data_IF_000553164399
#
_entry.id   IF_000553164399
#
_cell.length_a   1.000
_cell.length_b   1.000
_cell.length_c   1.000
_cell.angle_alpha   90.00
_cell.angle_beta   90.00
_cell.angle_gamma   90.00
#
_symmetry.space_group_name_H-M   'P 1'
#
loop_
_entity.id
_entity.type
_entity.pdbx_description
1 polymer ?
#
# COMPACT_ATOMS: atom_id res chain seq x y z
N UNK A 1 33.74 60.95 53.62
CA UNK A 1 34.46 59.21 53.87
C UNK A 1 33.64 58.56 53.11
N UNK A 2 33.64 57.87 52.48
CA UNK A 2 33.13 56.49 52.28
C UNK A 2 33.02 55.99 50.92
N UNK A 3 33.84 54.80 50.83
CA UNK A 3 34.43 54.30 49.65
C UNK A 3 33.06 53.81 48.33
N UNK A 4 33.26 53.91 47.25
CA UNK A 4 32.53 53.18 46.52
C UNK A 4 33.56 52.39 45.39
N UNK A 5 33.59 51.36 45.02
CA UNK A 5 34.56 50.02 45.06
C UNK A 5 34.15 49.58 43.93
N UNK A 6 34.83 49.98 42.73
CA UNK A 6 34.62 49.46 41.59
C UNK A 6 35.12 47.70 41.22
N UNK A 7 33.74 47.74 40.46
CA UNK A 7 33.33 46.17 40.34
C UNK A 7 33.82 45.42 38.94
N UNK A 8 35.17 45.11 38.43
CA UNK A 8 35.68 44.67 37.17
C UNK A 8 34.77 43.73 36.47
N UNK A 9 34.01 44.00 35.61
CA UNK A 9 33.30 42.55 34.83
C UNK A 9 34.16 41.78 34.33
N UNK A 10 34.75 40.39 34.34
CA UNK A 10 35.34 39.96 33.55
C UNK A 10 34.50 39.04 33.07
N UNK A 11 34.36 39.25 31.39
CA UNK A 11 33.44 37.88 30.59
C UNK A 11 34.23 36.88 30.15
N UNK A 12 33.07 36.00 31.24
CA UNK A 12 33.84 34.61 30.40
C UNK A 12 33.14 34.12 29.20
N UNK A 13 33.82 34.55 27.67
CA UNK A 13 33.43 33.67 26.57
C UNK A 13 32.97 31.78 26.67
N UNK A 14 32.03 31.23 27.11
CA UNK A 14 31.81 30.34 26.97
C UNK A 14 31.20 29.67 25.48
N UNK A 15 32.57 28.81 24.59
CA UNK A 15 32.18 28.61 23.25
C UNK A 15 31.04 27.34 23.23
N UNK A 16 30.09 27.79 22.89
CA UNK A 16 28.86 26.42 22.74
C UNK A 16 29.43 25.92 21.41
N UNK A 17 29.90 25.13 21.60
CA UNK A 17 29.78 24.08 20.32
C UNK A 17 28.58 23.71 19.80
N UNK A 18 27.82 23.97 18.82
CA UNK A 18 26.73 23.50 18.35
C UNK A 18 27.12 22.19 18.11
N UNK A 19 26.82 21.07 18.53
CA UNK A 19 26.54 19.68 17.60
C UNK A 19 25.26 19.56 16.95
N UNK A 20 25.40 19.86 15.63
CA UNK A 20 24.32 19.86 15.17
C UNK A 20 23.52 18.25 14.77
N UNK A 21 23.03 17.78 15.68
CA UNK A 21 22.16 16.09 15.32
C UNK A 21 21.77 16.50 13.93
N UNK A 22 21.69 16.05 12.83
CA UNK A 22 21.10 15.56 11.42
C UNK A 22 20.23 14.68 12.27
N UNK A 23 18.58 15.56 12.32
CA UNK A 23 17.65 14.62 12.35
C UNK A 23 17.34 14.25 11.14
N UNK A 24 17.46 12.89 10.57
CA UNK A 24 17.04 12.16 9.06
C UNK A 24 15.29 12.36 9.52
N UNK A 25 15.06 13.06 8.89
CA UNK A 25 13.94 13.67 8.41
C UNK A 25 13.15 12.44 7.30
N UNK A 26 13.54 11.33 7.34
CA UNK A 26 12.70 10.15 6.38
C UNK A 26 11.79 9.55 6.88
N UNK A 27 10.42 10.91 6.81
CA UNK A 27 9.10 9.91 6.65
C UNK A 27 9.06 9.23 6.34
N UNK A 28 8.87 7.74 6.55
CA UNK A 28 9.39 6.11 6.04
C UNK A 28 8.14 5.38 6.67
N UNK A 29 7.36 4.14 5.91
CA UNK A 29 6.55 3.29 6.08
C UNK A 29 6.73 2.98 8.06
N UNK A 30 6.07 2.92 9.08
CA UNK A 30 5.76 2.47 9.68
C UNK A 30 7.07 1.33 9.98
N UNK A 31 8.83 1.78 11.06
CA UNK A 31 9.56 0.94 10.60
C UNK A 31 9.74 -0.02 9.57
N UNK A 32 9.70 0.82 8.51
CA UNK A 32 9.81 0.60 7.73
C UNK A 32 11.22 1.27 6.67
N UNK A 33 11.73 0.71 5.66
CA UNK A 33 13.10 1.54 4.82
C UNK A 33 12.34 1.11 3.31
N UNK A 34 13.76 2.06 2.47
CA UNK A 34 13.53 2.22 0.87
C UNK A 34 13.23 0.78 0.30
N UNK A 35 11.90 0.82 -0.93
CA UNK A 35 12.01 -0.51 -1.10
C UNK A 35 12.79 -0.26 -2.30
N UNK A 36 13.48 -1.85 -2.85
CA UNK A 36 14.38 -1.91 -3.85
C UNK A 36 13.29 -2.75 -5.56
N UNK A 37 14.19 -2.05 -6.50
CA UNK A 37 13.22 -2.33 -7.66
C UNK A 37 13.23 -3.47 -7.77
N UNK A 38 14.11 -4.75 -7.70
CA UNK A 38 14.08 -5.81 -8.07
C UNK A 38 12.99 -6.82 -7.12
N UNK A 39 12.42 -6.42 -5.96
CA UNK A 39 11.31 -6.89 -5.37
C UNK A 39 10.16 -6.51 -5.48
N UNK A 40 10.25 -5.44 -6.20
CA UNK A 40 8.90 -4.77 -6.28
C UNK A 40 8.28 -4.25 -7.59
N UNK A 41 8.55 -4.80 -8.83
CA UNK A 41 8.14 -5.18 -10.03
C UNK A 41 6.90 -5.48 -10.28
N UNK A 42 6.31 -5.15 -9.75
CA UNK A 42 4.55 -5.54 -9.50
C UNK A 42 3.68 -3.83 -8.73
N UNK A 43 4.29 -3.44 -8.19
CA UNK A 43 3.86 -2.34 -7.43
C UNK A 43 3.26 -1.12 -8.47
N UNK A 44 2.10 -1.09 -8.40
CA UNK A 44 1.60 0.27 -9.42
C UNK A 44 0.74 1.34 -8.25
N UNK A 45 0.93 2.73 -8.60
CA UNK A 45 0.59 3.68 -8.22
C UNK A 45 -0.97 3.75 -8.82
N UNK A 46 -2.39 3.85 -8.15
CA UNK A 46 -3.52 3.79 -8.35
C UNK A 46 -3.74 5.22 -8.24
N UNK A 47 -4.27 6.31 -9.07
CA UNK A 47 -4.18 7.83 -9.02
C UNK A 47 -5.26 8.25 -9.68
N UNK A 48 -5.88 9.64 -9.32
CA UNK A 48 -7.00 9.92 -9.66
C UNK A 48 -6.51 11.12 -10.70
N UNK A 49 -7.00 10.96 -11.87
CA UNK A 49 -6.56 11.34 -13.20
C UNK A 49 -6.75 13.19 -12.92
N UNK A 50 -7.81 13.26 -12.67
CA UNK A 50 -7.51 14.48 -13.09
C UNK A 50 -6.65 15.40 -12.38
N UNK A 51 -6.20 14.58 -11.09
CA UNK A 51 -5.14 15.05 -10.40
C UNK A 51 -4.01 14.88 -10.49
N UNK A 52 -3.75 14.13 -11.05
CA UNK A 52 -2.33 13.50 -11.59
C UNK A 52 -1.73 14.21 -13.05
N UNK A 53 -2.93 14.70 -14.20
CA UNK A 53 -2.20 15.27 -14.98
C UNK A 53 -2.46 16.67 -14.50
N UNK A 54 -2.77 17.40 -13.44
CA UNK A 54 -2.68 18.82 -13.33
C UNK A 54 -1.04 18.47 -12.82
N UNK A 55 -0.73 17.99 -11.77
CA UNK A 55 0.63 17.82 -11.25
C UNK A 55 1.20 15.92 -10.92
N UNK A 56 1.69 15.87 -11.85
CA UNK A 56 2.13 14.55 -11.93
C UNK A 56 2.67 13.83 -10.98
N UNK A 57 2.22 12.80 -10.46
CA UNK A 57 2.34 12.21 -8.93
C UNK A 57 2.00 13.03 -7.94
N UNK A 58 0.51 13.91 -8.16
CA UNK A 58 -0.04 14.38 -6.84
C UNK A 58 -1.24 13.32 -6.90
N UNK A 59 -2.20 12.75 -7.69
CA UNK A 59 -3.11 11.93 -7.83
C UNK A 59 -3.06 10.40 -6.94
N UNK A 60 -1.96 10.37 -6.39
CA UNK A 60 -1.98 9.08 -5.79
C UNK A 60 -3.00 8.89 -4.69
N UNK A 61 -3.38 7.85 -4.40
CA UNK A 61 -4.69 7.54 -3.09
C UNK A 61 -4.38 5.96 -2.99
N UNK A 62 -4.03 5.46 -3.75
CA UNK A 62 -4.33 3.82 -3.49
C UNK A 62 -2.87 2.96 -4.22
N UNK A 63 -2.51 1.60 -3.70
CA UNK A 63 -1.74 0.73 -4.63
C UNK A 63 -2.27 -0.19 -5.27
N UNK A 64 -1.56 -1.26 -5.83
CA UNK A 64 -1.85 -2.11 -6.84
C UNK A 64 -0.95 -3.43 -6.81
N UNK A 65 -1.35 -4.31 -7.47
CA UNK A 65 -0.47 -5.10 -8.31
C UNK A 65 -1.04 -5.57 -9.49
N UNK A 66 0.21 -5.64 -10.27
CA UNK A 66 -0.20 -6.11 -11.87
C UNK A 66 -0.06 -7.53 -12.07
N UNK A 67 -1.14 -8.24 -11.47
CA UNK A 67 -1.41 -9.87 -11.94
C UNK A 67 -1.42 -10.77 -13.37
N UNK A 68 -1.45 -9.55 -14.30
CA UNK A 68 -0.74 -9.99 -15.73
C UNK A 68 -1.16 -9.11 -16.28
N UNK A 69 -0.79 -9.33 -18.22
CA UNK A 69 -0.49 -7.72 -18.73
C UNK A 69 -1.60 -6.32 -18.44
N UNK A 70 -2.59 -6.91 -18.30
CA UNK A 70 -3.56 -5.65 -18.21
C UNK A 70 -4.80 -5.74 -16.95
N UNK A 71 -3.97 -6.49 -15.66
CA UNK A 71 -5.26 -6.94 -14.96
C UNK A 71 -4.45 -6.39 -13.89
N UNK A 72 -4.88 -4.82 -12.90
CA UNK A 72 -4.56 -4.42 -11.31
C UNK A 72 -5.04 -5.58 -10.69
N UNK A 73 -4.42 -5.89 -9.59
CA UNK A 73 -5.47 -6.51 -8.40
C UNK A 73 -4.98 -5.26 -7.32
N UNK A 74 -6.06 -5.03 -6.23
CA UNK A 74 -6.43 -3.81 -5.92
C UNK A 74 -7.41 -4.09 -5.00
N UNK A 75 -7.54 -3.16 -3.77
CA UNK A 75 -8.52 -3.24 -2.14
C UNK A 75 -10.02 -2.50 -3.31
N UNK A 76 -11.27 -2.96 -2.94
CA UNK A 76 -12.56 -2.44 -3.51
C UNK A 76 -12.76 -0.65 -2.97
N UNK A 77 -11.98 -0.76 -2.00
CA UNK A 77 -12.36 0.57 -0.71
C UNK A 77 -12.05 1.52 -1.94
N UNK A 78 -10.72 1.27 -2.92
CA UNK A 78 -10.17 2.05 -3.90
C UNK A 78 -10.86 2.68 -4.68
N UNK A 79 -11.89 1.61 -5.09
CA UNK A 79 -12.40 2.02 -6.53
C UNK A 79 -13.87 2.25 -6.49
N UNK A 80 -14.34 2.93 -4.41
CA UNK A 80 -15.83 2.92 -4.22
C UNK A 80 -15.35 4.63 -4.28
N UNK A 81 -16.42 5.54 -4.13
CA UNK A 81 -16.71 6.84 -3.46
C UNK A 81 -16.89 7.12 -1.88
N UNK A 82 -17.22 7.77 -1.39
CA UNK A 82 -17.58 7.53 0.10
C UNK A 82 -18.64 7.36 0.38
N UNK A 83 -19.75 7.42 -0.39
CA UNK A 83 -21.03 6.77 -1.03
C UNK A 83 -21.28 5.43 -0.71
N UNK A 84 -19.53 4.52 -0.97
CA UNK A 84 -19.66 3.22 -1.33
C UNK A 84 -20.21 2.96 -3.11
N UNK A 85 -19.93 4.00 -3.91
CA UNK A 85 -20.71 3.94 -5.18
C UNK A 85 -19.68 3.76 -6.00
N UNK A 86 -19.28 2.44 -7.07
CA UNK A 86 -18.26 2.50 -7.34
C UNK A 86 -17.48 3.55 -8.85
N UNK A 87 -17.06 4.11 -8.75
CA UNK A 87 -16.12 5.13 -9.36
C UNK A 87 -16.20 4.60 -11.10
N UNK A 88 -16.12 5.56 -11.82
CA UNK A 88 -15.80 5.02 -13.20
C UNK A 88 -14.97 4.89 -13.47
N UNK A 89 -13.97 4.35 -14.48
CA UNK A 89 -13.11 4.06 -14.80
C UNK A 89 -12.15 5.25 -15.58
N UNK A 90 -12.60 6.19 -15.92
CA UNK A 90 -11.63 7.29 -16.33
C UNK A 90 -11.48 7.95 -15.32
N UNK A 91 -12.29 8.00 -14.02
CA UNK A 91 -11.70 8.64 -12.77
C UNK A 91 -9.58 8.21 -12.90
N UNK A 92 -9.42 6.75 -13.07
CA UNK A 92 -8.26 6.41 -12.22
C UNK A 92 -7.14 6.55 -13.56
N UNK A 93 -6.16 6.80 -13.20
CA UNK A 93 -4.87 6.47 -13.69
C UNK A 93 -4.17 5.12 -13.37
N UNK A 94 -2.88 4.42 -14.20
CA UNK A 94 -2.43 3.46 -13.27
C UNK A 94 -1.05 3.82 -13.68
N UNK A 95 -0.13 4.04 -13.09
CA UNK A 95 1.41 4.39 -13.11
C UNK A 95 2.30 3.22 -12.01
N UNK A 96 2.95 2.89 -13.13
CA UNK A 96 4.58 1.76 -12.51
C UNK A 96 5.69 1.94 -13.34
N UNK A 97 6.73 1.34 -12.94
CA UNK A 97 7.77 1.27 -13.11
C UNK A 97 8.84 1.94 -12.51
N UNK A 98 8.81 2.91 -11.67
CA UNK A 98 9.02 3.53 -10.52
C UNK A 98 9.27 3.23 -9.30
N UNK A 99 10.62 3.87 -8.41
CA UNK A 99 10.30 4.21 -7.08
C UNK A 99 9.79 5.29 -6.54
N UNK A 100 10.17 6.26 -7.37
CA UNK A 100 10.09 7.80 -7.36
C UNK A 100 8.28 7.91 -7.82
N UNK A 101 7.79 8.53 -6.67
CA UNK A 101 6.00 8.72 -7.27
C UNK A 101 6.38 9.29 -8.00
N UNK A 102 7.27 10.70 -8.26
CA UNK A 102 6.71 12.19 -8.72
C UNK A 102 7.84 12.53 -9.93
N UNK A 103 8.37 11.02 -9.94
CA UNK A 103 9.54 11.35 -11.33
C UNK A 103 9.11 10.71 -12.55
N UNK A 104 8.84 10.68 -13.61
CA UNK A 104 8.91 10.57 -14.68
C UNK A 104 10.08 9.77 -15.74
N UNK A 105 10.13 8.41 -15.69
CA UNK A 105 11.75 8.00 -16.27
C UNK A 105 11.21 7.23 -17.47
N UNK A 106 12.22 6.72 -18.46
CA UNK A 106 11.86 5.97 -19.43
C UNK A 106 11.54 5.01 -19.15
N UNK A 107 10.98 4.10 -17.52
CA UNK A 107 10.70 3.15 -17.44
C UNK A 107 9.19 3.44 -16.81
N UNK A 108 8.44 4.40 -17.05
CA UNK A 108 7.33 4.75 -16.37
C UNK A 108 6.09 4.35 -17.03
N UNK A 109 5.82 3.22 -16.46
CA UNK A 109 4.84 2.81 -17.56
C UNK A 109 3.34 3.87 -17.13
N UNK A 110 3.08 4.73 -17.94
CA UNK A 110 1.26 5.22 -17.71
C UNK A 110 0.11 4.65 -18.13
N UNK A 111 -1.05 4.19 -17.54
CA UNK A 111 -1.84 3.37 -18.38
C UNK A 111 -3.51 3.63 -17.77
N UNK A 112 -4.00 3.93 -18.46
CA UNK A 112 -5.63 4.38 -18.13
C UNK A 112 -6.64 2.89 -18.08
N UNK A 113 -7.23 2.96 -17.44
CA UNK A 113 -8.54 1.77 -16.96
C UNK A 113 -9.78 2.11 -17.88
N UNK A 114 -9.76 0.55 -18.71
CA UNK A 114 -11.03 0.42 -19.42
C UNK A 114 -12.42 -0.35 -18.86
N UNK A 115 -12.01 -0.37 -17.37
CA UNK A 115 -12.84 -1.40 -16.85
C UNK A 115 -12.79 -1.45 -15.28
N UNK A 116 -13.66 -1.08 -14.19
CA UNK A 116 -13.37 -1.29 -13.05
C UNK A 116 -14.39 -2.54 -12.23
N UNK A 117 -13.68 -3.42 -11.22
CA UNK A 117 -14.71 -4.87 -11.44
C UNK A 117 -14.25 -4.46 -9.67
N UNK A 118 -15.32 -4.79 -8.95
CA UNK A 118 -15.95 -4.37 -7.64
C UNK A 118 -16.00 -5.89 -6.91
N UNK A 119 -16.23 -7.02 -5.92
CA UNK A 119 -16.44 -7.84 -5.60
C UNK A 119 -17.79 -7.54 -5.22
N UNK A 120 -18.92 -8.40 -5.62
CA UNK A 120 -20.09 -8.15 -5.63
C UNK A 120 -20.64 -8.15 -4.22
N UNK A 121 -20.14 -8.84 -3.38
CA UNK A 121 -21.02 -8.69 -2.09
C UNK A 121 -19.77 -7.43 -1.26
N UNK A 122 -19.28 -6.94 -1.91
CA UNK A 122 -18.41 -6.05 -0.87
C UNK A 122 -18.93 -5.02 -0.49
N UNK A 123 -18.89 -5.12 0.75
CA UNK A 123 -19.46 -4.19 2.39
C UNK A 123 -18.91 -2.47 2.76
N UNK A 124 -19.05 -1.19 2.54
CA UNK A 124 -18.22 -0.52 2.78
C UNK A 124 -18.25 -0.26 4.40
N UNK A 125 -19.41 -0.74 4.79
CA UNK A 125 -19.24 -1.14 6.60
C UNK A 125 -18.61 -1.59 7.63
N UNK A 126 -18.36 -2.95 6.88
CA UNK A 126 -17.40 -3.69 7.89
C UNK A 126 -16.32 -3.93 6.65
N UNK A 127 -15.65 -3.40 6.02
CA UNK A 127 -15.03 -3.55 4.56
C UNK A 127 -14.97 -5.10 4.38
N UNK A 128 -16.21 -6.02 4.66
CA UNK A 128 -16.00 -7.32 3.75
C UNK A 128 -15.49 -7.58 2.34
N UNK A 129 -15.01 -8.27 1.84
CA UNK A 129 -14.84 -8.59 0.59
C UNK A 129 -14.18 -7.69 -0.18
N UNK A 130 -12.92 -6.99 0.68
CA UNK A 130 -12.59 -5.88 0.07
C UNK A 130 -11.43 -6.01 -1.14
N UNK A 131 -11.87 -6.62 -2.21
CA UNK A 131 -11.24 -6.84 -3.09
C UNK A 131 -11.77 -6.44 -4.90
N UNK A 132 -10.95 -5.91 -5.35
CA UNK A 132 -11.01 -5.42 -7.10
C UNK A 132 -10.07 -5.48 -8.04
N UNK A 133 -10.39 -5.37 -9.43
CA UNK A 133 -10.03 -5.33 -10.18
C UNK A 133 -9.66 -4.01 -11.32
N UNK A 134 -8.65 -3.67 -11.49
CA UNK A 134 -8.54 -2.73 -12.83
C UNK A 134 -8.39 -3.46 -14.03
N UNK A 135 -8.70 -2.96 -14.92
CA UNK A 135 -9.06 -3.53 -16.32
C UNK A 135 -7.99 -2.26 -16.83
N UNK A 136 -6.60 -2.63 -17.61
CA UNK A 136 -5.94 -1.10 -18.25
C UNK A 136 -6.65 -1.37 -19.81
N UNK A 137 -6.69 -0.44 -20.70
CA UNK A 137 -6.87 0.15 -21.92
C UNK A 137 -5.42 -0.88 -22.43
N UNK A 138 -4.55 -1.09 -22.25
CA UNK A 138 -3.44 -1.41 -22.94
C UNK A 138 -2.58 -2.33 -22.41
N UNK A 139 -2.31 -3.39 -22.47
CA UNK A 139 -1.23 -4.42 -22.05
C UNK A 139 0.18 -3.56 -21.39
N UNK A 140 0.85 -4.11 -20.46
CA UNK A 140 2.52 -3.59 -20.04
C UNK A 140 3.06 -4.83 -20.84
N UNK A 141 4.24 -4.10 -21.89
CA UNK A 141 4.96 -5.03 -22.73
C UNK A 141 5.82 -6.21 -21.60
N UNK A 142 5.54 -7.30 -21.93
CA UNK A 142 6.32 -8.54 -20.82
C UNK A 142 7.53 -7.55 -21.41
N UNK A 143 8.39 -7.49 -21.98
CA UNK A 143 9.75 -6.73 -22.23
C UNK A 143 10.44 -5.94 -21.15
N UNK A 144 9.27 -4.99 -20.78
CA UNK A 144 9.39 -4.12 -19.93
C UNK A 144 10.35 -3.75 -18.72
N UNK A 145 11.37 -3.35 -18.29
CA UNK A 145 12.33 -3.84 -17.42
C UNK A 145 12.10 -3.69 -16.16
N UNK A 146 10.95 -2.66 -15.68
CA UNK A 146 10.95 -3.01 -14.39
C UNK A 146 9.36 -2.89 -13.52
N UNK A 147 8.77 -3.32 -14.38
CA UNK A 147 7.20 -3.55 -14.23
C UNK A 147 7.09 -5.27 -14.89
N UNK A 148 6.83 -6.05 -13.87
CA UNK A 148 6.74 -7.37 -14.59
C UNK A 148 5.04 -7.50 -13.24
N UNK A 149 4.62 -8.57 -13.89
CA UNK A 149 3.57 -9.07 -13.06
C UNK A 149 4.09 -10.25 -11.80
N UNK A 150 3.17 -10.07 -10.69
CA UNK A 150 3.60 -11.02 -9.62
C UNK A 150 2.39 -12.18 -9.68
N UNK A 151 3.40 -13.57 -9.48
CA UNK A 151 2.22 -14.46 -9.07
C UNK A 151 1.25 -14.68 -7.89
N UNK A 152 0.52 -15.52 -7.90
CA UNK A 152 -1.03 -14.97 -6.93
C UNK A 152 -0.44 -16.54 -6.15
N UNK A 153 -0.45 -15.88 -5.26
CA UNK A 153 -0.32 -17.49 -4.10
C UNK A 153 -1.08 -18.38 -4.05
N UNK A 154 -0.97 -19.50 -3.84
CA UNK A 154 -1.75 -21.11 -3.92
C UNK A 154 -2.45 -21.88 -2.62
N UNK A 155 -1.94 -20.94 -1.32
CA UNK A 155 -1.87 -21.21 -0.14
C UNK A 155 -1.60 -20.45 0.48
N UNK A 156 -2.41 -20.20 1.89
CA UNK A 156 -2.45 -19.30 2.43
C UNK A 156 -1.40 -19.03 3.21
N UNK A 157 -0.46 -18.06 3.68
CA UNK A 157 0.42 -18.16 4.30
C UNK A 157 0.50 -18.79 5.86
N UNK A 158 1.17 -19.30 6.72
CA UNK A 158 1.12 -19.60 7.30
C UNK A 158 1.32 -18.50 8.73
N UNK A 159 1.30 -18.70 9.82
CA UNK A 159 1.70 -17.63 10.97
C UNK A 159 2.85 -17.94 11.74
N UNK A 160 3.52 -17.05 11.40
CA UNK A 160 5.28 -16.74 11.77
C UNK A 160 5.70 -16.40 10.58
N UNK A 161 4.97 -16.88 9.08
CA UNK A 161 5.60 -16.38 8.03
C UNK A 161 6.08 -14.96 7.73
N UNK A 162 7.05 -14.55 7.24
CA UNK A 162 7.54 -13.20 7.33
C UNK A 162 7.50 -12.94 5.63
N UNK A 163 6.39 -11.67 5.61
CA UNK A 163 5.89 -11.61 4.35
C UNK A 163 6.40 -9.64 3.95
N UNK A 164 6.53 -9.06 3.07
CA UNK A 164 6.71 -7.98 2.64
C UNK A 164 5.33 -7.02 2.03
N UNK A 165 5.10 -6.14 2.82
CA UNK A 165 4.25 -5.39 1.94
C UNK A 165 4.85 -4.08 1.32
N UNK A 166 4.46 -2.77 0.87
CA UNK A 166 5.09 -1.77 -0.41
C UNK A 166 4.11 -0.67 -0.92
N UNK A 167 4.66 0.62 -0.29
CA UNK A 167 3.69 1.61 -1.10
C UNK A 167 4.17 2.80 -1.02
N UNK A 168 3.77 3.97 -1.28
CA UNK A 168 4.04 5.16 -0.84
C UNK A 168 3.02 5.99 0.13
N UNK A 169 2.06 4.91 0.82
CA UNK A 169 1.47 5.56 1.97
C UNK A 169 2.25 6.70 3.28
N UNK A 170 1.15 7.16 3.75
CA UNK A 170 1.74 8.13 4.72
C UNK A 170 2.49 7.33 6.00
N UNK A 171 3.34 8.16 6.65
CA UNK A 171 4.26 7.25 7.52
C UNK A 171 3.87 7.55 9.18
N UNK A 172 2.81 8.07 9.18
CA UNK A 172 2.44 8.40 10.29
C UNK A 172 0.62 9.32 10.15
N UNK A 173 0.33 8.36 10.86
CA UNK A 173 -1.15 8.11 11.06
C UNK A 173 -2.08 9.47 10.94
N UNK A 174 -3.26 9.70 10.12
CA UNK A 174 -3.77 11.11 9.70
C UNK A 174 -3.36 12.11 9.24
N UNK A 175 -1.90 11.64 8.61
CA UNK A 175 -1.59 13.51 8.10
C UNK A 175 -1.66 12.88 6.31
N UNK A 176 -1.94 14.13 5.47
CA UNK A 176 -2.29 13.96 4.44
C UNK A 176 -0.96 13.44 3.21
N UNK A 177 -0.15 13.26 4.21
CA UNK A 177 1.53 13.37 3.73
C UNK A 177 1.76 11.73 2.93
N UNK A 178 1.83 11.42 1.75
CA UNK A 178 2.09 10.59 1.08
C UNK A 178 4.23 10.98 1.26
N UNK A 179 4.45 9.28 0.87
CA UNK A 179 5.97 9.28 0.88
C UNK A 179 6.24 9.82 -0.92
N UNK A 180 7.49 9.98 -0.72
CA UNK A 180 7.70 10.18 -2.56
C UNK A 180 8.58 9.23 -3.39
N UNK A 181 9.77 8.79 -2.05
CA UNK A 181 9.79 7.13 -2.76
C UNK A 181 8.86 6.24 -1.95
N UNK A 182 8.91 4.67 -3.16
CA UNK A 182 8.43 3.97 -2.86
C UNK A 182 9.03 3.05 -1.01
N UNK A 183 8.25 2.89 -0.19
CA UNK A 183 8.75 2.35 0.75
C UNK A 183 8.21 0.61 0.99
N UNK A 184 8.87 -0.10 1.66
CA UNK A 184 8.68 -1.44 2.26
C UNK A 184 9.01 -1.47 3.71
N UNK A 185 8.23 -2.70 3.98
CA UNK A 185 7.92 -2.98 5.31
C UNK A 185 7.66 -4.97 5.89
N UNK A 186 8.86 -5.08 6.25
CA UNK A 186 8.47 -6.53 6.53
C UNK A 186 7.32 -6.54 8.01
N UNK A 187 6.33 -7.28 7.59
CA UNK A 187 5.48 -8.07 8.56
C UNK A 187 5.18 -9.35 9.10
N UNK A 188 5.18 -9.84 9.90
CA UNK A 188 4.52 -11.35 10.27
C UNK A 188 3.55 -11.78 10.27
N UNK A 189 2.96 -12.76 9.38
CA UNK A 189 1.28 -13.45 9.52
C UNK A 189 1.17 -13.65 10.93
N UNK A 190 -0.08 -13.04 11.84
CA UNK A 190 -0.67 -13.69 12.73
C UNK A 190 -1.51 -14.53 12.81
N UNK A 191 -1.75 -15.23 14.20
CA UNK A 191 -2.82 -16.23 14.04
C UNK A 191 -4.18 -14.88 13.60
N UNK A 192 -5.45 -15.67 13.66
CA UNK A 192 -6.70 -15.01 13.36
C UNK A 192 -7.20 -14.87 15.01
N UNK A 193 -6.99 -16.22 15.54
CA UNK A 193 -7.77 -16.08 17.24
C UNK A 193 -6.67 -15.14 17.78
N UNK A 194 -5.60 -14.97 17.76
CA UNK A 194 -4.87 -13.75 18.26
C UNK A 194 -5.16 -12.34 18.23
N UNK A 195 -5.55 -11.81 16.28
CA UNK A 195 -6.08 -10.58 16.12
C UNK A 195 -7.25 -10.74 16.55
N UNK A 196 -8.37 -11.54 15.82
CA UNK A 196 -9.82 -11.59 16.20
C UNK A 196 -10.51 -11.86 18.11
N UNK A 197 -9.07 -11.64 18.95
CA UNK A 197 -9.95 -11.88 20.31
C UNK A 197 -10.28 -10.69 20.34
N UNK A 198 -10.46 -10.38 22.18
CA UNK A 198 -10.86 -9.50 22.99
C UNK A 198 -9.69 -8.40 22.86
N UNK A 199 -9.03 -8.52 23.36
CA UNK A 199 -7.21 -7.82 23.01
C UNK A 199 -7.23 -7.11 22.02
N UNK A 200 -7.89 -7.47 21.11
CA UNK A 200 -7.84 -6.60 19.56
C UNK A 200 -9.01 -6.41 18.71
N UNK A 201 -9.16 -7.30 17.68
CA UNK A 201 -10.09 -6.75 16.91
C UNK A 201 -11.13 -7.12 17.71
N UNK A 202 -11.28 -8.18 18.38
CA UNK A 202 -12.72 -8.40 19.26
C UNK A 202 -14.09 -9.09 17.96
N UNK A 203 -13.49 -10.12 17.04
CA UNK A 203 -14.30 -10.56 16.48
C UNK A 203 -14.84 -9.88 14.91
N UNK A 204 -14.66 -8.53 15.07
CA UNK A 204 -14.84 -8.06 13.42
C UNK A 204 -13.79 -8.40 12.41
N UNK A 205 -12.99 -9.58 12.55
CA UNK A 205 -12.04 -9.82 11.37
C UNK A 205 -13.14 -11.22 10.68
N UNK A 206 -13.56 -10.68 9.34
CA UNK A 206 -14.01 -11.74 8.82
C UNK A 206 -13.17 -13.08 7.44
N UNK A 207 -14.20 -13.93 7.54
CA UNK A 207 -13.19 -14.66 6.19
C UNK A 207 -13.18 -13.74 5.09
N UNK A 208 -11.93 -14.40 4.52
CA UNK A 208 -10.87 -14.16 3.89
C UNK A 208 -10.21 -12.51 4.17
N UNK A 209 -10.06 -12.83 5.43
CA UNK A 209 -9.09 -11.54 5.93
C UNK A 209 -8.12 -12.11 6.25
N UNK A 210 -6.71 -11.83 6.16
CA UNK A 210 -5.47 -12.01 6.99
C UNK A 210 -5.08 -10.87 8.06
N UNK A 211 -4.21 -11.02 8.63
CA UNK A 211 -4.22 -10.64 9.65
C UNK A 211 -2.17 -10.64 9.87
N UNK A 212 -1.50 -9.45 9.51
CA UNK A 212 -0.30 -9.45 9.33
C UNK A 212 0.84 -8.23 9.84
N UNK A 213 1.94 -8.13 11.04
CA UNK A 213 2.41 -7.06 11.84
C UNK A 213 2.66 -7.64 12.93
N UNK A 214 3.24 -6.79 13.62
CA UNK A 214 4.18 -7.26 14.77
C UNK A 214 3.10 -6.50 16.17
N UNK A 215 2.92 -7.81 17.02
CA UNK A 215 1.72 -7.53 18.04
C UNK A 215 2.32 -6.51 18.86
N UNK A 216 3.83 -6.33 19.06
CA UNK A 216 4.13 -5.12 20.08
C UNK A 216 4.34 -3.62 19.47
N UNK A 217 3.35 -3.46 18.00
CA UNK A 217 3.54 -2.46 17.11
C UNK A 217 5.01 -2.42 16.48
N UNK A 218 4.56 -1.33 15.83
CA UNK A 218 6.22 -0.06 15.49
C UNK A 218 6.43 -0.45 13.71
N UNK A 219 5.36 -1.22 13.29
CA UNK A 219 5.71 -1.81 12.15
C UNK A 219 4.36 -2.41 11.07
N UNK A 220 3.47 -1.27 10.06
CA UNK A 220 2.51 -1.87 9.63
C UNK A 220 2.47 -1.03 8.50
N UNK A 221 1.86 -1.18 7.30
CA UNK A 221 1.36 -0.24 6.08
C UNK A 221 0.35 0.72 7.38
N UNK A 222 0.17 1.75 6.31
CA UNK A 222 -0.91 2.98 6.35
C UNK A 222 -1.90 3.43 5.43
N UNK A 223 -1.99 4.81 5.65
CA UNK A 223 -2.95 5.64 4.72
C UNK A 223 -2.32 5.73 3.40
N UNK A 224 -2.91 5.03 2.31
CA UNK A 224 -1.83 5.32 0.81
C UNK A 224 -1.44 4.08 0.45
N UNK A 225 -1.05 3.30 1.14
CA UNK A 225 -1.04 1.79 0.82
C UNK A 225 -2.27 0.90 0.69
N UNK A 226 -2.92 1.22 0.90
CA UNK A 226 -4.17 0.86 0.59
C UNK A 226 -4.30 0.27 -0.61
N UNK A 227 -4.61 -1.16 -1.17
CA UNK A 227 -4.54 -1.65 -2.40
C UNK A 227 -3.43 -2.64 -2.93
N UNK A 228 -2.40 -2.16 -2.40
CA UNK A 228 -0.84 -2.33 -2.31
C UNK A 228 -0.82 -3.89 -1.96
N UNK A 229 0.07 -4.36 -2.32
CA UNK A 229 0.88 -6.25 -2.34
C UNK A 229 1.22 -6.49 -0.55
N UNK A 230 0.89 -7.19 -0.30
CA UNK A 230 1.32 -8.27 0.38
C UNK A 230 2.18 -9.51 -0.19
N UNK A 231 3.25 -9.65 0.26
CA UNK A 231 4.21 -10.67 -0.76
C UNK A 231 4.72 -11.70 0.33
N UNK A 232 4.27 -12.90 0.12
CA UNK A 232 4.95 -13.45 1.21
C UNK A 232 5.68 -14.94 0.41
N UNK A 233 6.80 -15.34 1.04
CA UNK A 233 7.64 -15.99 -0.11
C UNK A 233 7.96 -15.78 -2.09
N UNK A 234 7.68 -14.42 -2.59
CA UNK A 234 7.80 -14.06 -3.53
C UNK A 234 6.64 -14.46 -4.12
N UNK A 235 5.01 -14.72 -3.96
CA UNK A 235 4.27 -14.72 -4.11
C UNK A 235 3.26 -13.83 -3.43
N UNK A 236 2.04 -12.94 -4.47
CA UNK A 236 1.32 -12.38 -3.88
C UNK A 236 0.01 -13.06 -3.17
N UNK A 237 -0.07 -12.25 -1.67
CA UNK A 237 -0.58 -13.50 -0.85
C UNK A 237 -1.52 -12.87 0.16
N UNK A 238 -1.76 -11.31 -0.44
CA UNK A 238 -2.71 -10.82 0.80
C UNK A 238 -2.82 -8.83 -0.25
N UNK A 239 -4.06 -8.41 0.09
CA UNK A 239 -4.07 -6.73 -0.30
C UNK A 239 -4.33 -6.35 0.79
N UNK A 240 -3.40 -4.93 0.76
CA UNK A 240 -3.64 -3.87 2.30
C UNK A 240 -4.79 -3.62 2.25
N UNK A 241 -5.33 -3.79 3.41
CA UNK A 241 -7.36 -3.17 2.78
C UNK A 241 -7.33 -2.42 4.32
N UNK A 242 -7.42 -2.49 5.82
CA UNK A 242 -7.71 -1.68 6.66
C UNK A 242 -6.67 -1.65 8.10
N UNK A 243 -7.03 -1.06 9.08
CA UNK A 243 -6.44 -1.21 9.96
C UNK A 243 -6.86 -0.06 11.40
N UNK A 244 -6.28 -0.86 12.73
CA UNK A 244 -6.86 0.43 13.32
C UNK A 244 -5.61 1.56 13.94
N UNK A 245 -4.94 2.39 13.58
CA UNK A 245 -4.13 3.00 13.51
C UNK A 245 -2.94 2.23 12.42
N UNK A 246 -1.73 3.07 12.29
CA UNK A 246 -0.32 2.47 11.47
C UNK A 246 0.66 1.78 12.64
N UNK A 247 0.70 0.88 13.03
CA UNK A 247 1.76 0.06 13.53
C UNK A 247 1.09 0.32 15.05
N UNK A 248 0.11 0.16 15.51
CA UNK A 248 -0.35 0.47 16.65
C UNK A 248 -0.46 -0.77 17.44
N UNK A 249 0.53 -1.08 18.92
CA UNK A 249 0.54 -2.19 19.34
C UNK A 249 -0.75 -3.02 19.36
N UNK A 250 -0.77 -4.25 19.30
CA UNK A 250 -2.09 -5.35 19.71
C UNK A 250 -2.99 -5.07 18.27
N UNK A 251 -3.01 -4.77 17.35
CA UNK A 251 -3.69 -3.88 16.33
C UNK A 251 -2.73 -4.31 14.79
N UNK A 252 -2.75 -5.74 14.63
CA UNK A 252 -1.70 -5.37 13.32
C UNK A 252 -2.80 -5.12 11.95
N UNK A 253 -1.90 -4.81 10.91
CA UNK A 253 -2.80 -4.79 9.67
C UNK A 253 -3.60 -5.58 9.17
N UNK A 254 -4.76 -5.60 8.45
CA UNK A 254 -5.72 -6.40 8.19
C UNK A 254 -5.50 -5.99 6.70
N UNK A 255 -5.23 -7.61 5.88
CA UNK A 255 -5.43 -7.58 4.87
C UNK A 255 -6.32 -8.61 3.76
N UNK A 256 -6.80 -7.95 2.69
CA UNK A 256 -7.79 -9.26 1.56
C UNK A 256 -6.87 -10.60 1.48
N UNK A 257 -7.38 -11.60 1.84
CA UNK A 257 -6.90 -12.78 1.44
C UNK A 257 -6.45 -13.26 0.34
N UNK A 258 -5.43 -13.29 -0.82
CA UNK A 258 -5.59 -13.58 -2.34
C UNK A 258 -6.23 -14.77 -2.66
N UNK A 259 -5.52 -15.87 -1.58
CA UNK A 259 -5.85 -17.22 -2.22
C UNK A 259 -7.30 -17.94 -1.97
N UNK A 260 -7.75 -16.85 -1.04
CA UNK A 260 -9.78 -17.07 -0.51
C UNK A 260 -10.65 -16.12 -1.74
N UNK A 261 -9.95 -15.06 -2.27
CA UNK A 261 -10.64 -15.16 -3.26
C UNK A 261 -10.29 -15.33 -5.03
N UNK A 262 -9.48 -16.59 -4.97
CA UNK A 262 -8.67 -17.07 -6.06
C UNK A 262 -9.48 -17.31 -7.26
N UNK A 263 -10.91 -18.13 -6.86
CA UNK A 263 -11.77 -18.49 -8.22
C UNK A 263 -12.34 -16.96 -8.46
N UNK A 264 -12.78 -15.46 -7.81
CA UNK A 264 -13.85 -14.77 -8.08
C UNK A 264 -12.42 -13.76 -9.36
N UNK A 265 -11.30 -13.59 -8.70
CA UNK A 265 -9.86 -13.18 -9.63
C UNK A 265 -9.45 -13.82 -10.91
N UNK A 266 -9.88 -14.89 -10.88
CA UNK A 266 -10.07 -15.96 -12.25
C UNK A 266 -10.99 -15.72 -13.27
N UNK A 267 -12.57 -15.39 -12.54
CA UNK A 267 -12.89 -15.24 -13.27
C UNK A 267 -13.19 -13.96 -14.00
N UNK A 268 -12.41 -13.34 -13.68
CA UNK A 268 -12.68 -11.33 -13.55
C UNK A 268 -11.35 -10.76 -14.33
N UNK A 269 -10.25 -11.52 -14.22
CA UNK A 269 -9.12 -10.79 -14.61
C UNK A 269 -9.16 -10.53 -16.57
N UNK A 270 -8.49 -9.90 -16.90
CA UNK A 270 -8.34 -9.97 -18.44
C UNK A 270 -7.50 -11.26 -18.83
N UNK A 271 -8.55 -12.26 -19.61
CA UNK A 271 -7.87 -12.61 -20.86
C UNK A 271 -7.67 -12.25 -22.43
N UNK A 272 -6.46 -12.50 -22.32
CA UNK A 272 -6.12 -12.56 -24.16
C UNK A 272 -6.47 -13.39 -24.88
N UNK A 273 -8.25 -13.03 -25.53
CA UNK A 273 -8.57 -14.37 -26.30
C UNK A 273 -9.57 -15.24 -25.66
N UNK A 274 -11.00 -14.49 -25.84
CA UNK A 274 -11.96 -15.70 -25.73
C UNK A 274 -12.61 -15.36 -26.61
N UNK A 275 -13.26 -15.77 -27.72
CA UNK A 275 -14.11 -15.82 -28.42
C UNK A 275 -15.14 -16.50 -27.47
N UNK A 276 -16.62 -15.72 -27.63
CA UNK A 276 -17.76 -16.54 -26.72
C UNK A 276 -17.24 -18.67 -26.17
N UNK A 277 -16.85 -18.51 -25.08
CA UNK A 277 -17.58 -19.51 -24.58
C UNK A 277 -18.69 -19.60 -24.11
N UNK A 278 -19.78 -20.22 -24.91
CA UNK A 278 -20.96 -19.88 -24.57
C UNK A 278 -21.47 -21.31 -23.64
N UNK A 279 -21.34 -21.25 -23.03
CA UNK A 279 -21.82 -22.00 -21.59
C UNK A 279 -23.48 -22.32 -22.01
N UNK A 280 -23.38 -23.07 -22.88
CA UNK A 280 -24.91 -23.65 -23.44
C UNK A 280 -25.41 -25.00 -22.05
N UNK A 281 -26.27 -23.54 -21.45
CA UNK A 281 -27.38 -24.45 -20.54
C UNK A 281 -26.94 -25.96 -19.68
#
# INVERSE_FOLDING_TARGET
MWFSVKISKLLLLVAVSSVAASVDNDVKIIGGFPAQQSSTRHQVSIRQKSVDLALFGSGHFCGGSLINDRTVLTAALCLVNEEGKRRVASYFRVVGGGLNRLLQTQNTVIANVSKVIIHENYDPNTVANDIGLLILDKPVESSHQTLRTIELATSRPVAGSICQTTGWGTTVYGLPMVTVELMAVNVTIQPIESCNGTGSYNGIILDGMLCAGEITGGKDSCQGDSGGPLVCGGFLAGIVSYGKGCGLASYPGIYSDVVHFREWIDKHKHTSGGENVKFTV
#
